data_IF_649905129341
#
_entry.id   IF_649905129341
#
_cell.length_a   1.000
_cell.length_b   1.000
_cell.length_c   1.000
_cell.angle_alpha   90.00
_cell.angle_beta   90.00
_cell.angle_gamma   90.00
#
_symmetry.space_group_name_H-M   'P 1'
#
loop_
_entity.id
_entity.type
_entity.pdbx_description
1 polymer ?
#
# COMPACT_ATOMS: atom_id res chain seq x y z
N UNK A 1 -9.69 48.84 17.69
CA UNK A 1 -9.09 48.16 18.69
C UNK A 1 -9.65 46.86 18.11
N UNK A 2 -8.94 45.88 17.84
CA UNK A 2 -9.30 44.37 17.19
C UNK A 2 -8.88 43.84 18.26
N UNK A 3 -8.90 42.61 18.61
CA UNK A 3 -8.19 41.92 19.45
C UNK A 3 -7.39 41.14 18.68
N UNK A 4 -5.76 40.98 19.29
CA UNK A 4 -4.87 39.62 18.99
C UNK A 4 -4.97 38.51 19.60
N UNK A 5 -5.67 37.32 18.71
CA UNK A 5 -5.74 36.19 19.02
C UNK A 5 -4.43 35.64 19.97
N UNK A 6 -4.46 35.27 20.89
CA UNK A 6 -3.10 35.55 21.92
C UNK A 6 -3.11 33.81 21.45
N UNK A 7 -2.75 32.69 20.62
CA UNK A 7 -2.55 31.66 20.55
C UNK A 7 -1.80 31.19 21.56
N UNK A 8 -1.75 30.32 22.48
CA UNK A 8 -0.82 29.94 23.53
C UNK A 8 -0.54 28.47 23.21
N UNK A 9 0.51 27.97 23.41
CA UNK A 9 1.32 26.91 22.62
C UNK A 9 1.03 26.05 24.18
N UNK A 10 -0.13 25.07 24.54
CA UNK A 10 0.49 24.37 24.84
C UNK A 10 1.25 22.73 25.24
N UNK A 11 2.03 22.89 25.36
CA UNK A 11 2.34 21.49 25.13
C UNK A 11 3.01 20.65 24.21
N UNK A 12 4.65 21.10 25.05
CA UNK A 12 5.67 19.88 23.97
C UNK A 12 7.33 20.66 24.12
N UNK A 13 7.91 19.71 24.81
CA UNK A 13 9.61 20.26 25.28
C UNK A 13 10.26 20.21 24.09
N UNK A 14 10.24 20.74 23.07
CA UNK A 14 10.62 21.10 22.36
C UNK A 14 12.14 21.22 22.08
N UNK A 15 13.04 21.07 21.26
CA UNK A 15 14.69 21.69 21.25
C UNK A 15 14.20 23.41 20.53
N UNK A 16 14.26 24.25 21.74
CA UNK A 16 12.96 25.56 21.98
C UNK A 16 13.97 26.64 21.50
N UNK A 17 14.91 26.43 21.14
CA UNK A 17 15.82 27.58 20.78
C UNK A 17 16.12 27.92 19.28
N UNK A 18 16.36 26.48 18.67
CA UNK A 18 16.07 26.41 16.82
C UNK A 18 14.51 27.18 16.50
N UNK A 19 13.43 26.25 17.22
CA UNK A 19 12.09 26.49 16.54
C UNK A 19 11.87 27.88 17.22
N UNK A 20 12.08 28.88 17.78
CA UNK A 20 11.66 30.21 18.49
C UNK A 20 12.43 30.96 17.53
N UNK A 21 14.02 30.63 17.53
CA UNK A 21 14.55 31.35 16.02
C UNK A 21 14.34 31.40 15.35
N UNK A 22 13.47 30.35 14.65
CA UNK A 22 13.18 30.21 13.18
C UNK A 22 11.77 31.39 13.13
N UNK A 23 10.41 31.01 14.02
CA UNK A 23 9.72 31.90 14.30
C UNK A 23 9.77 32.96 14.29
N UNK A 24 10.92 33.65 15.38
CA UNK A 24 11.16 35.16 15.10
C UNK A 24 11.36 35.63 13.89
N UNK A 25 12.57 34.51 13.09
CA UNK A 25 12.99 35.02 11.77
C UNK A 25 11.70 35.96 10.85
N UNK A 26 10.59 34.57 10.82
CA UNK A 26 9.26 34.67 10.02
C UNK A 26 8.41 36.26 10.66
N UNK A 27 8.71 35.98 11.97
CA UNK A 27 7.89 37.68 12.49
C UNK A 27 8.68 38.99 11.88
N UNK A 28 10.03 38.94 12.09
CA UNK A 28 10.75 40.13 11.64
C UNK A 28 10.62 40.28 9.74
N UNK A 29 10.41 39.13 9.08
CA UNK A 29 10.41 39.65 7.90
C UNK A 29 8.90 39.93 7.47
N UNK A 30 7.73 39.55 8.20
CA UNK A 30 6.77 39.84 7.91
C UNK A 30 6.27 40.88 7.96
N UNK A 31 6.65 41.65 9.28
CA UNK A 31 6.81 42.76 9.76
C UNK A 31 7.10 44.31 8.81
N UNK A 32 8.58 43.37 7.81
CA UNK A 32 9.46 44.51 7.53
C UNK A 32 8.37 44.78 5.52
N UNK A 33 7.69 43.10 5.51
CA UNK A 33 7.07 43.54 3.98
C UNK A 33 6.10 42.65 4.03
N UNK A 34 4.69 43.26 4.20
CA UNK A 34 3.62 42.73 4.22
C UNK A 34 2.37 42.23 2.73
N UNK A 35 3.58 42.51 1.89
CA UNK A 35 3.11 42.50 0.36
C UNK A 35 2.94 41.39 -0.01
N UNK A 36 4.48 40.18 0.73
CA UNK A 36 5.04 39.33 0.06
C UNK A 36 3.79 38.30 0.60
N UNK A 37 3.61 37.32 -0.47
CA UNK A 37 2.84 36.28 0.33
C UNK A 37 3.65 35.27 1.22
N UNK A 38 3.25 34.63 1.92
CA UNK A 38 3.63 33.42 3.12
C UNK A 38 5.15 32.74 2.56
N UNK A 39 4.62 31.93 1.18
CA UNK A 39 5.68 31.44 0.61
C UNK A 39 6.96 32.43 0.42
N UNK A 40 6.92 33.46 -0.35
CA UNK A 40 8.11 34.40 -0.57
C UNK A 40 8.73 34.64 0.76
N UNK A 41 7.57 34.89 1.36
CA UNK A 41 8.09 35.06 3.33
C UNK A 41 9.25 33.99 3.65
N UNK A 42 8.69 32.72 3.41
CA UNK A 42 9.50 31.87 4.16
C UNK A 42 10.73 31.49 3.14
N UNK A 43 10.52 31.86 1.83
CA UNK A 43 11.86 31.43 0.62
C UNK A 43 12.64 32.28 1.18
N UNK A 44 12.60 34.00 1.52
CA UNK A 44 13.62 34.79 1.56
C UNK A 44 13.98 34.32 2.98
N UNK A 45 12.88 33.98 4.14
CA UNK A 45 14.49 33.70 5.20
C UNK A 45 14.47 32.37 5.47
N UNK A 46 14.90 31.16 4.12
CA UNK A 46 15.21 30.04 4.36
C UNK A 46 15.47 29.26 3.29
N UNK A 47 15.69 30.31 2.33
CA UNK A 47 16.08 29.94 0.53
C UNK A 47 14.66 29.41 -0.01
N UNK A 48 14.82 29.44 -1.09
CA UNK A 48 13.71 28.61 -2.37
C UNK A 48 13.35 27.62 -1.76
N UNK A 49 11.60 27.10 -1.75
CA UNK A 49 11.48 26.05 -0.91
C UNK A 49 10.75 24.92 -2.27
N UNK A 50 11.05 23.69 -2.20
CA UNK A 50 10.60 22.80 -2.95
C UNK A 50 8.98 22.79 -3.16
N UNK A 51 8.67 23.41 -4.21
CA UNK A 51 7.33 23.48 -4.38
C UNK A 51 6.35 22.63 -5.22
N UNK A 52 7.31 21.68 -5.52
CA UNK A 52 7.01 20.32 -6.30
C UNK A 52 6.89 19.37 -5.00
N UNK A 53 7.03 19.30 -3.70
CA UNK A 53 6.90 18.28 -2.85
C UNK A 53 6.49 19.03 -1.95
N UNK A 54 5.86 18.94 -1.56
CA UNK A 54 4.94 19.80 0.03
C UNK A 54 5.68 18.77 0.93
N UNK A 55 6.72 18.84 1.69
CA UNK A 55 6.58 17.90 2.46
C UNK A 55 6.29 18.59 3.71
N UNK A 56 5.02 18.35 4.03
CA UNK A 56 4.77 18.92 5.40
C UNK A 56 5.32 18.16 6.29
N UNK A 57 6.12 19.04 7.38
CA UNK A 57 6.40 18.81 8.57
C UNK A 57 5.49 19.18 9.36
N UNK A 58 4.50 17.88 9.36
CA UNK A 58 3.77 17.96 10.67
C UNK A 58 3.82 16.51 10.90
N UNK A 59 3.86 16.08 12.49
CA UNK A 59 4.34 14.71 12.87
C UNK A 59 3.80 13.54 12.38
N UNK A 60 4.35 12.59 11.74
CA UNK A 60 3.67 11.31 11.93
C UNK A 60 4.15 10.56 10.86
N UNK A 61 5.39 10.49 9.83
CA UNK A 61 6.09 9.67 9.60
C UNK A 61 7.62 9.82 9.58
N UNK A 62 8.68 9.58 10.25
CA UNK A 62 10.31 10.00 10.25
C UNK A 62 10.49 8.87 9.01
N UNK A 63 11.83 9.16 8.06
CA UNK A 63 12.48 8.61 6.85
C UNK A 63 12.58 6.63 7.65
N UNK A 64 12.67 6.65 9.27
CA UNK A 64 12.81 5.76 10.28
C UNK A 64 11.96 4.60 10.34
N UNK A 65 10.60 5.36 9.81
CA UNK A 65 9.03 4.56 9.87
C UNK A 65 8.84 3.81 8.30
N UNK A 66 9.56 4.68 7.28
CA UNK A 66 9.51 4.30 6.41
C UNK A 66 10.82 2.68 6.45
N UNK A 67 10.97 1.67 7.13
CA UNK A 67 11.69 0.78 6.74
C UNK A 67 11.92 0.77 5.14
N UNK A 68 13.40 0.54 4.84
CA UNK A 68 13.56 0.04 3.52
C UNK A 68 12.86 -1.23 3.00
N UNK A 69 11.84 -1.70 3.37
CA UNK A 69 11.79 -3.04 3.23
C UNK A 69 10.49 -3.44 1.86
N UNK A 70 10.08 -2.31 1.14
CA UNK A 70 9.24 -1.92 0.34
C UNK A 70 10.07 -2.58 -1.06
N UNK A 71 9.65 -3.82 -1.33
CA UNK A 71 10.03 -3.80 -2.81
C UNK A 71 9.50 -3.12 -3.68
N UNK A 72 9.73 -2.43 -4.87
CA UNK A 72 9.51 -1.45 -5.29
C UNK A 72 8.09 -2.10 -6.00
N UNK A 73 6.92 -0.70 -6.21
CA UNK A 73 5.65 -0.84 -6.94
C UNK A 73 5.97 -2.07 -8.58
N UNK A 74 6.89 -1.61 -8.92
CA UNK A 74 7.06 -2.57 -10.16
C UNK A 74 7.16 -3.94 -9.48
N UNK A 75 8.34 -3.99 -8.64
CA UNK A 75 8.96 -5.20 -8.45
C UNK A 75 7.31 -6.19 -7.35
N UNK A 76 6.41 -5.74 -7.13
CA UNK A 76 5.30 -6.21 -6.49
C UNK A 76 4.59 -7.02 -7.33
N UNK A 77 4.33 -5.54 -8.57
CA UNK A 77 3.23 -5.94 -9.13
C UNK A 77 4.11 -7.36 -10.37
N UNK A 78 5.00 -7.27 -10.24
CA UNK A 78 5.98 -8.28 -11.02
C UNK A 78 5.56 -9.51 -10.46
N UNK A 79 5.90 -9.34 -9.30
CA UNK A 79 5.58 -10.49 -8.07
C UNK A 79 3.99 -11.52 -8.15
N UNK A 80 3.40 -10.44 -8.05
CA UNK A 80 1.67 -10.65 -8.47
C UNK A 80 1.06 -11.34 -9.68
N UNK A 81 1.67 -10.60 -10.93
CA UNK A 81 1.62 -11.36 -11.94
C UNK A 81 2.29 -12.86 -12.00
N UNK A 82 3.35 -13.01 -11.84
CA UNK A 82 3.98 -14.67 -11.58
C UNK A 82 3.04 -15.65 -11.16
N UNK A 83 2.78 -15.15 -9.25
CA UNK A 83 2.55 -16.05 -9.11
C UNK A 83 0.58 -15.88 -9.73
N UNK A 84 -0.28 -15.08 -10.34
CA UNK A 84 -1.41 -15.84 -10.60
C UNK A 84 -1.31 -16.33 -12.29
N UNK A 85 -0.03 -16.50 -12.72
CA UNK A 85 0.32 -17.50 -14.10
C UNK A 85 0.75 -18.80 -13.61
N UNK A 86 1.49 -18.83 -12.43
CA UNK A 86 1.55 -20.24 -11.39
C UNK A 86 0.53 -20.92 -11.16
N UNK A 87 -0.96 -20.14 -10.05
CA UNK A 87 -2.04 -20.46 -9.71
C UNK A 87 -2.89 -21.03 -11.17
N UNK A 88 -2.82 -20.06 -11.82
CA UNK A 88 -3.72 -20.26 -13.45
C UNK A 88 -3.12 -21.73 -13.78
N UNK A 89 -2.01 -22.20 -14.30
CA UNK A 89 -0.88 -23.63 -14.61
C UNK A 89 -1.45 -24.31 -13.44
N UNK A 90 -0.81 -24.05 -12.21
CA UNK A 90 -1.79 -25.47 -11.53
C UNK A 90 -3.21 -25.87 -11.50
N UNK A 91 -4.41 -25.11 -11.38
CA UNK A 91 -5.67 -24.74 -11.92
C UNK A 91 -5.94 -25.93 -12.61
N UNK A 92 -5.30 -25.44 -14.49
CA UNK A 92 -5.02 -26.16 -15.52
C UNK A 92 -4.50 -27.45 -15.12
N UNK A 93 -3.54 -27.82 -14.76
CA UNK A 93 -3.05 -29.28 -14.32
C UNK A 93 -3.50 -30.01 -13.53
N UNK A 94 -4.80 -29.36 -12.74
CA UNK A 94 -5.68 -30.31 -11.56
C UNK A 94 -6.70 -30.56 -12.26
N UNK A 95 -7.02 -29.64 -12.79
CA UNK A 95 -8.77 -29.75 -14.29
C UNK A 95 -8.22 -31.02 -14.78
N UNK A 96 -7.05 -31.18 -15.60
CA UNK A 96 -6.97 -31.91 -16.33
C UNK A 96 -6.63 -33.43 -15.32
N UNK A 97 -6.24 -33.60 -14.47
CA UNK A 97 -5.66 -34.63 -13.60
C UNK A 97 -6.85 -35.48 -13.31
N UNK A 98 -8.29 -34.39 -12.33
CA UNK A 98 -9.35 -35.08 -12.32
C UNK A 98 -10.29 -35.01 -13.62
N UNK A 99 -10.10 -34.88 -14.80
CA UNK A 99 -10.27 -35.48 -15.63
C UNK A 99 -10.44 -37.13 -16.15
N UNK A 100 -8.86 -37.33 -16.23
CA UNK A 100 -8.06 -38.59 -16.14
C UNK A 100 -8.50 -39.12 -15.27
N UNK A 101 -8.49 -38.55 -14.06
CA UNK A 101 -9.57 -40.15 -12.88
C UNK A 101 -10.48 -40.36 -13.08
N UNK A 102 -11.67 -39.00 -13.68
CA UNK A 102 -12.86 -39.76 -13.92
C UNK A 102 -13.24 -40.81 -15.36
N UNK A 103 -12.26 -40.60 -16.32
CA UNK A 103 -12.19 -41.30 -17.11
C UNK A 103 -11.77 -42.64 -16.90
N UNK A 104 -10.83 -43.26 -15.62
CA UNK A 104 -10.29 -44.35 -15.25
C UNK A 104 -11.66 -44.88 -14.75
N UNK A 105 -12.14 -44.39 -13.62
CA UNK A 105 -13.18 -44.41 -13.13
C UNK A 105 -14.35 -45.11 -13.53
N UNK A 106 -14.94 -44.37 -14.77
CA UNK A 106 -15.54 -44.78 -15.62
C UNK A 106 -15.36 -46.30 -16.44
N UNK A 107 -13.71 -46.50 -16.81
CA UNK A 107 -13.10 -47.58 -17.51
C UNK A 107 -13.89 -48.51 -16.14
N UNK A 108 -13.04 -48.59 -15.19
CA UNK A 108 -13.19 -49.35 -14.01
C UNK A 108 -14.57 -49.88 -13.84
N UNK A 109 -15.67 -48.94 -13.65
CA UNK A 109 -17.08 -49.40 -13.61
C UNK A 109 -17.87 -50.19 -14.70
N UNK A 110 -17.38 -49.61 -16.29
CA UNK A 110 -17.19 -50.97 -17.34
C UNK A 110 -17.11 -52.28 -17.23
N UNK A 111 -15.69 -52.23 -16.42
CA UNK A 111 -15.51 -53.51 -16.52
C UNK A 111 -16.17 -54.32 -15.16
N UNK A 112 -16.56 -53.54 -14.33
CA UNK A 112 -16.83 -54.24 -12.93
C UNK A 112 -18.83 -54.91 -13.98
N UNK A 113 -19.20 -53.94 -14.24
CA UNK A 113 -20.26 -54.20 -15.36
C UNK A 113 -20.65 -55.47 -16.41
N UNK A 114 -19.20 -55.98 -16.90
CA UNK A 114 -19.08 -57.02 -18.05
C UNK A 114 -18.93 -58.39 -17.45
N UNK A 115 -18.56 -58.41 -16.13
CA UNK A 115 -17.79 -59.20 -15.42
C UNK A 115 -18.98 -60.11 -14.93
N UNK A 116 -19.99 -59.58 -14.31
CA UNK A 116 -21.05 -59.92 -14.19
C UNK A 116 -22.54 -60.26 -14.32
N UNK A 117 -23.01 -60.38 -15.65
CA UNK A 117 -24.25 -60.36 -16.12
C UNK A 117 -25.22 -60.85 -14.74
N UNK A 118 -26.28 -60.15 -14.42
CA UNK A 118 -27.10 -60.55 -13.82
C UNK A 118 -28.12 -61.35 -14.62
N UNK A 119 -27.84 -62.38 -13.82
CA UNK A 119 -28.78 -63.89 -14.20
C UNK A 119 -30.43 -63.66 -14.31
N UNK A 120 -30.75 -64.01 -15.44
CA UNK A 120 -32.24 -63.91 -15.27
C UNK A 120 -32.76 -64.77 -14.00
N UNK A 121 -33.52 -64.00 -13.90
CA UNK A 121 -34.44 -65.54 -11.97
C UNK A 121 -35.80 -65.51 -13.34
N UNK A 122 -35.24 -66.97 -13.56
CA UNK A 122 -36.26 -67.71 -14.18
C UNK A 122 -37.21 -67.85 -12.78
N UNK A 123 -38.38 -67.36 -12.63
CA UNK A 123 -39.74 -67.66 -11.99
C UNK A 123 -39.93 -69.58 -12.59
N UNK A 124 -40.19 -69.84 -11.18
CA UNK A 124 -41.20 -70.79 -11.06
C UNK A 124 -42.36 -70.65 -10.23
#
# INVERSE_FOLDING_TARGET
MQEALKIVPEGGQLEGDNANKKYNKILEASQSQLELSNIELIEKCFGTQCRQHVVCYGGGVKSTDLKPSYSSRAELNAKLCETQKENQSLRSRMDGMEAELQKIKEMLQQHHNISHPSSPSEGN
#
